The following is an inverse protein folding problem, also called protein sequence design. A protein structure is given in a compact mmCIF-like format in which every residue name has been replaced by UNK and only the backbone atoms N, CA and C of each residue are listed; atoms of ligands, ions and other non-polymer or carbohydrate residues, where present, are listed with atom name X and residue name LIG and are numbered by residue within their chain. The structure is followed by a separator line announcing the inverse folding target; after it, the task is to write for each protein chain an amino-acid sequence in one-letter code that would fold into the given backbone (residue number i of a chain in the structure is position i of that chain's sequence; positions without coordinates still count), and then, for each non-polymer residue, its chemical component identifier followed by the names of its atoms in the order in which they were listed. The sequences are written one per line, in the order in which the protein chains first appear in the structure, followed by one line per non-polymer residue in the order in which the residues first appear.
data_IF_578782034038
#
_entry.id   IF_578782034038
#
_cell.length_a   1.000
_cell.length_b   1.000
_cell.length_c   1.000
_cell.angle_alpha   90.00
_cell.angle_beta   90.00
_cell.angle_gamma   90.00
#
_symmetry.space_group_name_H-M   'P 1'
#
loop_
_entity.id
_entity.type
_entity.pdbx_description
1 polymer ?
#
# COMPACT_ATOMS: atom_id res chain seq x y z
N UNK A 1 -8.74 -57.07 -57.88
CA UNK A 1 -7.55 -56.10 -58.68
C UNK A 1 -7.90 -54.95 -58.00
N UNK A 2 -7.38 -54.32 -57.19
CA UNK A 2 -7.90 -52.79 -56.64
C UNK A 2 -7.09 -51.89 -57.83
N UNK A 3 -7.62 -51.03 -58.65
CA UNK A 3 -6.88 -50.52 -59.44
C UNK A 3 -5.90 -49.73 -58.69
N UNK A 4 -4.77 -49.45 -58.74
CA UNK A 4 -3.94 -48.71 -58.34
C UNK A 4 -3.83 -46.80 -58.20
N UNK A 5 -4.77 -46.85 -59.07
CA UNK A 5 -4.96 -45.43 -59.10
C UNK A 5 -6.09 -44.75 -58.45
N UNK A 6 -7.02 -45.54 -57.61
CA UNK A 6 -7.99 -45.40 -56.65
C UNK A 6 -6.98 -45.28 -55.02
N UNK A 7 -6.27 -45.90 -55.04
CA UNK A 7 -5.26 -46.23 -53.82
C UNK A 7 -4.93 -44.83 -53.44
N UNK A 8 -4.03 -44.09 -54.21
CA UNK A 8 -3.55 -43.06 -53.36
C UNK A 8 -4.98 -42.04 -52.75
N UNK A 9 -6.11 -41.85 -53.60
CA UNK A 9 -6.97 -40.97 -53.15
C UNK A 9 -7.63 -41.55 -51.69
N UNK A 10 -7.57 -42.57 -51.69
CA UNK A 10 -8.55 -43.21 -50.62
C UNK A 10 -7.31 -43.02 -49.50
N UNK A 11 -5.87 -43.07 -49.59
CA UNK A 11 -4.76 -43.22 -48.60
C UNK A 11 -4.58 -41.90 -47.93
N UNK A 12 -5.33 -40.71 -48.62
CA UNK A 12 -5.47 -39.17 -48.32
C UNK A 12 -6.66 -38.66 -47.74
N UNK A 13 -7.39 -39.58 -48.06
CA UNK A 13 -8.65 -39.22 -47.71
C UNK A 13 -8.64 -40.01 -45.87
N UNK A 14 -8.47 -41.18 -45.66
CA UNK A 14 -7.68 -41.73 -44.29
C UNK A 14 -7.05 -40.88 -43.50
N UNK A 15 -5.60 -40.62 -44.15
CA UNK A 15 -4.51 -39.90 -43.50
C UNK A 15 -5.33 -38.56 -42.99
N UNK A 16 -6.55 -37.60 -43.86
CA UNK A 16 -7.22 -36.44 -43.60
C UNK A 16 -8.14 -36.84 -42.10
N UNK A 17 -8.95 -38.38 -42.46
CA UNK A 17 -9.54 -38.34 -40.98
C UNK A 17 -9.06 -38.36 -39.87
N UNK A 18 -7.38 -38.94 -40.14
CA UNK A 18 -6.94 -39.51 -39.51
C UNK A 18 -6.18 -38.27 -37.96
N UNK A 19 -5.82 -37.21 -38.99
CA UNK A 19 -5.47 -36.01 -38.42
C UNK A 19 -6.48 -35.56 -37.51
N UNK A 20 -7.63 -35.82 -37.89
CA UNK A 20 -9.02 -35.13 -37.16
C UNK A 20 -9.04 -35.68 -35.78
N UNK A 21 -8.55 -36.89 -35.63
CA UNK A 21 -8.79 -37.67 -34.34
C UNK A 21 -7.67 -37.47 -33.55
N UNK A 22 -6.72 -36.85 -33.65
CA UNK A 22 -5.61 -36.89 -32.45
C UNK A 22 -6.11 -35.56 -31.54
N UNK A 23 -6.55 -36.58 -29.67
CA UNK A 23 -6.73 -35.37 -29.39
C UNK A 23 -5.83 -34.44 -28.61
N UNK A 24 -6.06 -33.49 -28.58
CA UNK A 24 -5.41 -32.15 -28.55
C UNK A 24 -5.14 -31.85 -27.25
N UNK A 25 -3.38 -32.26 -26.91
CA UNK A 25 -2.95 -32.32 -25.75
C UNK A 25 -2.87 -30.93 -25.14
N UNK A 26 -3.92 -30.42 -23.86
CA UNK A 26 -3.77 -29.84 -22.87
C UNK A 26 -2.76 -29.83 -22.18
N UNK A 27 -1.94 -28.31 -21.74
CA UNK A 27 -1.25 -28.31 -21.05
C UNK A 27 -1.25 -28.79 -19.38
N UNK A 28 -0.29 -29.29 -18.94
CA UNK A 28 -0.62 -29.90 -17.65
C UNK A 28 -1.36 -28.94 -16.30
N UNK A 29 -0.44 -27.69 -16.85
CA UNK A 29 -0.50 -26.58 -16.30
C UNK A 29 -2.09 -25.77 -16.22
N UNK A 30 -2.73 -26.19 -17.52
CA UNK A 30 -4.18 -25.63 -17.20
C UNK A 30 -5.04 -27.06 -17.25
N UNK A 31 -4.92 -27.95 -16.46
CA UNK A 31 -6.09 -29.13 -15.96
C UNK A 31 -6.46 -28.68 -14.67
N UNK A 32 -7.54 -28.17 -14.07
CA UNK A 32 -7.93 -27.89 -13.10
C UNK A 32 -7.78 -28.74 -11.80
N UNK A 33 -7.04 -28.72 -10.09
CA UNK A 33 -6.96 -29.70 -9.35
C UNK A 33 -8.20 -28.90 -8.52
N UNK A 34 -8.40 -30.08 -7.66
CA UNK A 34 -9.42 -30.06 -6.65
C UNK A 34 -9.21 -29.84 -5.48
N UNK A 35 -7.69 -29.94 -5.04
CA UNK A 35 -7.18 -30.38 -3.70
C UNK A 35 -5.99 -29.22 -3.81
N UNK A 36 -5.51 -28.94 -2.93
CA UNK A 36 -3.77 -28.62 -2.47
C UNK A 36 -4.40 -26.82 -2.02
N UNK A 37 -3.17 -26.07 -2.08
CA UNK A 37 -3.15 -24.67 -1.57
C UNK A 37 -2.52 -23.73 -2.15
N UNK A 38 -2.60 -22.01 -1.70
CA UNK A 38 -1.92 -21.15 -2.23
C UNK A 38 -0.79 -21.00 -1.31
N UNK A 39 0.42 -20.49 -2.30
CA UNK A 39 1.82 -20.13 -0.85
C UNK A 39 2.18 -18.72 -1.47
N UNK A 40 2.30 -17.86 -0.20
CA UNK A 40 2.42 -16.51 -0.28
C UNK A 40 4.06 -15.83 -0.36
N UNK A 41 4.27 -15.05 -0.86
CA UNK A 41 5.55 -14.22 -0.33
C UNK A 41 5.76 -14.10 0.69
N UNK A 42 4.57 -13.68 1.98
CA UNK A 42 4.72 -13.03 3.32
C UNK A 42 3.15 -13.68 3.84
N UNK A 43 3.52 -13.77 4.92
CA UNK A 43 2.68 -14.14 6.17
C UNK A 43 2.03 -12.74 6.64
N UNK A 44 2.60 -11.55 6.34
CA UNK A 44 2.02 -10.20 7.25
C UNK A 44 2.88 -9.52 6.00
N UNK A 45 1.93 -8.29 5.05
CA UNK A 45 2.33 -7.27 4.20
C UNK A 45 2.29 -5.77 5.83
N UNK A 46 3.09 -5.49 5.82
CA UNK A 46 3.78 -4.27 6.91
C UNK A 46 3.72 -2.76 6.59
N UNK A 47 3.47 -2.09 6.71
CA UNK A 47 3.66 -0.52 6.67
C UNK A 47 4.08 -0.32 7.92
N UNK A 48 5.56 0.13 8.24
CA UNK A 48 5.91 0.76 9.11
C UNK A 48 5.93 2.58 9.47
N UNK A 49 5.48 2.87 10.63
CA UNK A 49 5.12 4.15 10.49
C UNK A 49 4.69 5.10 9.73
N UNK A 50 3.34 5.30 9.31
CA UNK A 50 2.58 5.59 7.85
C UNK A 50 1.59 6.82 8.44
N UNK A 51 1.99 8.28 8.10
CA UNK A 51 1.22 8.90 8.34
C UNK A 51 -0.01 9.23 8.12
N UNK A 52 -0.95 9.09 8.39
CA UNK A 52 -2.69 9.58 8.28
C UNK A 52 -3.29 10.64 7.38
N UNK A 53 -3.79 9.92 6.51
CA UNK A 53 -4.76 10.87 5.29
C UNK A 53 -3.81 10.67 4.31
N UNK A 54 -2.81 10.22 3.98
CA UNK A 54 -2.05 10.11 3.23
C UNK A 54 -1.92 8.80 2.68
N UNK A 55 -1.19 8.66 1.31
CA UNK A 55 -1.05 7.26 0.92
C UNK A 55 0.21 6.60 1.24
N UNK A 56 0.42 5.57 1.17
CA UNK A 56 1.34 5.05 1.79
C UNK A 56 2.26 4.41 0.14
N UNK A 57 3.57 4.05 0.35
CA UNK A 57 4.33 3.56 -0.43
C UNK A 57 3.45 2.03 -1.17
N UNK A 58 3.14 1.60 -2.48
CA UNK A 58 3.04 0.05 -2.95
C UNK A 58 3.59 -1.00 -2.42
N UNK A 59 3.28 -1.47 -1.85
CA UNK A 59 4.06 -2.99 -1.17
C UNK A 59 3.46 -4.28 -2.12
N UNK A 60 4.21 -5.44 -2.82
CA UNK A 60 3.96 -6.33 -3.57
C UNK A 60 3.84 -7.40 -2.68
N UNK A 61 2.90 -8.53 -3.30
CA UNK A 61 2.32 -9.96 -2.26
C UNK A 61 2.32 -10.76 -3.52
N UNK A 62 3.38 -11.74 -3.87
CA UNK A 62 3.35 -12.64 -4.65
C UNK A 62 2.40 -13.87 -3.74
N UNK A 63 1.43 -14.46 -5.02
CA UNK A 63 0.60 -15.60 -4.61
C UNK A 63 1.19 -16.67 -5.48
N UNK A 64 1.37 -17.94 -5.06
CA UNK A 64 1.99 -18.98 -5.97
C UNK A 64 1.45 -19.88 -6.11
N UNK A 65 1.02 -20.61 -6.98
CA UNK A 65 0.53 -21.78 -7.64
C UNK A 65 1.47 -22.59 -6.85
N UNK A 66 2.12 -23.33 -6.25
CA UNK A 66 2.91 -24.19 -6.26
C UNK A 66 2.74 -25.86 -6.88
N UNK A 67 1.50 -26.30 -7.05
CA UNK A 67 0.89 -27.46 -7.61
C UNK A 67 1.54 -27.12 -9.57
N UNK A 68 1.75 -28.30 -9.70
CA UNK A 68 1.82 -28.67 -11.21
C UNK A 68 0.64 -28.57 -11.75
N UNK A 69 -0.35 -28.08 -11.47
CA UNK A 69 -1.59 -27.83 -11.97
C UNK A 69 -2.41 -26.79 -11.51
N UNK A 70 -3.54 -26.35 -12.52
CA UNK A 70 -3.94 -25.06 -12.49
C UNK A 70 -4.72 -25.33 -11.20
N UNK A 71 -4.92 -24.08 -10.65
CA UNK A 71 -6.00 -23.74 -9.54
C UNK A 71 -6.63 -22.84 -9.85
N UNK A 72 -8.29 -22.93 -9.52
CA UNK A 72 -9.10 -21.60 -9.31
C UNK A 72 -9.30 -21.25 -8.30
N UNK A 73 -9.25 -20.00 -7.82
CA UNK A 73 -9.10 -19.18 -6.78
C UNK A 73 -10.39 -18.72 -6.37
N UNK A 74 -11.54 -19.11 -5.64
CA UNK A 74 -13.17 -18.84 -5.39
C UNK A 74 -13.49 -17.40 -5.41
N UNK A 75 -12.42 -16.89 -4.12
CA UNK A 75 -12.30 -15.34 -3.50
C UNK A 75 -10.61 -15.08 -3.17
N UNK A 76 -11.02 -14.12 -3.64
CA UNK A 76 -10.02 -13.07 -3.01
C UNK A 76 -10.77 -11.74 -2.23
N UNK A 77 -10.56 -11.90 -1.15
CA UNK A 77 -11.12 -10.67 -0.77
C UNK A 77 -10.76 -9.95 0.74
N UNK A 78 -11.01 -8.84 1.14
CA UNK A 78 -10.67 -7.84 2.87
C UNK A 78 -11.33 -8.27 3.58
N UNK A 79 -11.51 -8.24 4.98
CA UNK A 79 -12.75 -8.19 5.75
C UNK A 79 -13.67 -7.52 5.61
N UNK A 80 -13.34 -6.46 5.15
CA UNK A 80 -14.42 -5.23 5.08
C UNK A 80 -13.68 -4.46 3.92
N UNK A 81 -14.08 -5.14 2.61
CA UNK A 81 -13.90 -4.47 1.37
C UNK A 81 -14.14 -3.11 0.90
N UNK A 82 -15.61 -2.92 1.46
CA UNK A 82 -16.44 -1.47 1.21
C UNK A 82 -15.48 -0.17 1.94
N UNK A 83 -15.44 -0.38 3.08
CA UNK A 83 -14.89 0.09 4.58
C UNK A 83 -13.20 0.12 4.39
N UNK A 84 -12.21 -0.98 4.04
CA UNK A 84 -11.05 -1.14 4.25
C UNK A 84 -10.17 0.07 3.69
N UNK A 85 -9.12 0.33 4.79
CA UNK A 85 -8.00 1.77 4.03
C UNK A 85 -7.16 1.20 3.42
N UNK A 86 -6.90 -0.18 2.83
CA UNK A 86 -6.39 -1.04 1.96
C UNK A 86 -6.71 -0.86 0.85
N UNK A 87 -5.96 -0.71 -0.06
CA UNK A 87 -6.71 -0.76 -1.31
C UNK A 87 -5.93 -1.91 -2.46
N UNK A 88 -6.40 -2.37 -2.98
CA UNK A 88 -6.04 -3.87 -3.89
C UNK A 88 -5.43 -3.48 -5.42
N UNK A 89 -4.60 -3.97 -5.67
CA UNK A 89 -4.64 -4.29 -6.93
C UNK A 89 -4.02 -5.71 -7.64
N UNK A 90 -5.07 -6.33 -8.09
CA UNK A 90 -5.27 -7.87 -8.43
C UNK A 90 -4.83 -8.38 -10.10
N UNK A 91 -3.62 -8.55 -10.15
CA UNK A 91 -2.70 -8.52 -11.52
C UNK A 91 -3.40 -7.13 -12.70
N UNK A 92 -3.17 -5.98 -12.01
CA UNK A 92 -2.99 -4.95 -12.46
C UNK A 92 -4.29 -4.31 -12.32
N UNK A 93 -5.51 -5.42 -11.81
CA UNK A 93 -6.91 -4.84 -11.62
C UNK A 93 -7.23 -3.51 -10.46
N UNK A 94 -7.62 -2.54 -10.45
CA UNK A 94 -7.97 -1.59 -9.19
C UNK A 94 -9.55 -2.75 -8.20
N UNK A 95 -9.31 -3.22 -7.73
CA UNK A 95 -10.60 -4.10 -7.54
C UNK A 95 -9.76 -4.67 -5.66
N UNK A 96 -11.52 -4.46 -5.06
CA UNK A 96 -11.16 -4.50 -3.46
C UNK A 96 -11.19 -6.12 -3.18
N UNK A 97 -12.01 -7.45 -4.22
CA UNK A 97 -12.35 -8.62 -4.24
C UNK A 97 -12.29 -8.54 -5.48
N UNK A 98 -11.55 -9.92 -5.77
CA UNK A 98 -11.94 -10.76 -7.54
C UNK A 98 -12.28 -12.35 -6.63
N UNK A 99 -13.30 -12.72 -7.94
CA UNK A 99 -13.96 -14.05 -7.82
C UNK A 99 -13.29 -14.82 -9.34
N UNK A 100 -13.60 -16.25 -9.24
CA UNK A 100 -13.10 -17.17 -9.98
C UNK A 100 -11.68 -17.19 -10.17
N UNK A 101 -10.84 -16.19 -10.20
CA UNK A 101 -9.44 -16.15 -10.53
C UNK A 101 -8.95 -17.40 -10.89
N UNK A 102 -8.44 -18.02 -12.38
CA UNK A 102 -7.30 -18.88 -12.35
C UNK A 102 -5.87 -18.54 -12.54
N UNK A 103 -5.18 -19.54 -11.73
CA UNK A 103 -4.27 -19.57 -11.77
C UNK A 103 -3.04 -21.05 -12.13
N UNK A 104 -2.50 -20.75 -13.20
CA UNK A 104 -2.04 -22.22 -13.98
C UNK A 104 -0.86 -22.77 -12.86
N UNK A 105 -0.27 -24.11 -13.60
CA UNK A 105 0.05 -24.80 -12.77
C UNK A 105 1.79 -24.07 -12.20
N UNK A 106 2.78 -24.14 -11.61
CA UNK A 106 3.69 -23.66 -11.16
C UNK A 106 4.07 -22.19 -11.15
N UNK A 107 2.92 -20.97 -11.46
CA UNK A 107 2.99 -19.68 -11.70
C UNK A 107 2.24 -18.81 -10.52
N UNK A 108 2.44 -17.45 -10.64
CA UNK A 108 1.76 -16.47 -9.49
C UNK A 108 1.01 -15.46 -9.98
N UNK A 109 0.38 -15.16 -8.84
CA UNK A 109 -0.43 -13.80 -9.30
C UNK A 109 0.11 -12.63 -8.40
N UNK A 110 0.52 -11.30 -8.89
CA UNK A 110 0.95 -10.59 -7.99
C UNK A 110 -0.41 -9.66 -8.02
N UNK A 111 -0.47 -9.26 -6.36
CA UNK A 111 -1.22 -8.28 -6.03
C UNK A 111 -0.41 -7.24 -5.66
N UNK A 112 -0.88 -5.53 -5.65
CA UNK A 112 0.09 -4.68 -5.33
C UNK A 112 -0.99 -4.32 -4.08
N UNK A 113 -0.39 -3.86 -2.94
CA UNK A 113 -1.21 -3.43 -1.14
C UNK A 113 -0.57 -2.06 -1.82
N UNK A 114 -1.88 -1.26 -1.09
CA UNK A 114 -1.40 0.44 -1.01
C UNK A 114 -2.54 0.62 0.23
N UNK A 115 -2.37 1.53 1.49
CA UNK A 115 -3.17 2.14 2.61
C UNK A 115 -2.95 3.50 2.31
N UNK A 116 -4.14 3.63 2.66
CA UNK A 116 -4.42 5.21 3.15
C UNK A 116 -5.58 5.32 4.72
N UNK A 117 -4.31 5.24 5.17
CA UNK A 117 -5.16 5.48 7.10
C UNK A 117 -6.27 6.54 6.91
N UNK A 118 -6.84 6.33 8.04
CA UNK A 118 -7.72 7.24 8.56
C UNK A 118 -7.43 8.21 9.75
N UNK A 119 -7.54 9.44 9.89
CA UNK A 119 -6.78 10.08 10.86
C UNK A 119 -8.49 9.09 12.19
N UNK A 120 -8.33 8.88 13.13
CA UNK A 120 -8.08 7.77 14.73
C UNK A 120 -9.08 9.12 15.56
N UNK A 121 -9.12 10.43 15.51
CA UNK A 121 -9.45 11.21 15.98
C UNK A 121 -9.01 12.10 17.37
N UNK A 122 -7.92 11.09 17.95
CA UNK A 122 -7.50 11.07 18.58
C UNK A 122 -6.10 12.19 18.77
N UNK A 123 -7.13 13.31 19.69
CA UNK A 123 -5.83 14.65 20.14
C UNK A 123 -4.86 14.58 20.93
N UNK A 124 -4.78 13.05 21.55
CA UNK A 124 -3.52 13.09 22.75
C UNK A 124 -2.13 12.64 21.61
N UNK A 125 -1.14 12.90 22.59
CA UNK A 125 0.32 12.73 22.28
C UNK A 125 0.87 11.52 20.97
N UNK A 126 1.92 11.28 19.95
CA UNK A 126 1.85 11.19 18.70
C UNK A 126 2.06 9.62 19.16
N UNK A 127 1.03 8.78 19.56
CA UNK A 127 0.80 7.24 19.96
C UNK A 127 0.74 6.97 18.32
N UNK A 128 1.14 5.72 17.80
CA UNK A 128 0.94 5.11 16.49
C UNK A 128 0.21 4.05 17.19
N UNK A 129 -0.78 3.87 16.56
CA UNK A 129 -2.18 3.43 16.56
C UNK A 129 -2.00 2.24 15.06
N UNK A 130 -2.68 0.91 15.72
CA UNK A 130 -2.19 -0.48 15.01
C UNK A 130 -3.37 -0.46 14.24
N UNK A 131 -2.96 -0.56 12.93
CA UNK A 131 -4.33 -0.93 11.83
C UNK A 131 -4.53 -2.49 11.37
N UNK A 132 -5.04 -3.11 11.68
CA UNK A 132 -4.93 -4.70 11.45
C UNK A 132 -6.14 -5.45 10.37
N UNK A 133 -6.09 -6.31 9.55
CA UNK A 133 -6.71 -6.20 8.37
C UNK A 133 -6.55 -7.38 7.05
N UNK A 134 -7.47 -8.85 7.30
CA UNK A 134 -7.18 -10.12 6.55
C UNK A 134 -7.15 -9.64 5.07
N UNK A 135 -6.44 -10.47 3.99
CA UNK A 135 -6.66 -10.61 3.16
C UNK A 135 -7.05 -11.88 2.80
N UNK A 136 -8.15 -12.25 2.47
CA UNK A 136 -8.35 -13.79 2.96
C UNK A 136 -8.39 -14.70 0.87
N UNK A 137 -7.96 -15.52 0.88
CA UNK A 137 -8.33 -16.09 -0.39
C UNK A 137 -8.80 -17.62 0.41
N UNK A 138 -10.11 -17.82 -0.57
CA UNK A 138 -10.64 -19.22 -0.80
C UNK A 138 -10.57 -20.23 -1.94
N UNK A 139 -9.74 -21.44 -2.36
CA UNK A 139 -9.57 -21.93 -3.36
C UNK A 139 -9.72 -23.45 -2.28
N UNK A 140 -10.47 -24.02 -3.16
CA UNK A 140 -11.00 -25.67 -3.15
C UNK A 140 -11.43 -25.77 -1.82
N UNK A 141 -12.36 -25.14 -1.40
CA UNK A 141 -12.82 -25.10 -0.38
C UNK A 141 -12.00 -24.72 1.09
N UNK A 142 -10.41 -24.74 0.86
CA UNK A 142 -9.36 -24.30 2.06
C UNK A 142 -9.98 -22.83 1.54
N UNK A 143 -9.44 -21.93 3.08
CA UNK A 143 -9.41 -20.95 3.47
C UNK A 143 -8.22 -20.42 3.97
N UNK A 144 -7.14 -19.35 3.36
CA UNK A 144 -5.81 -19.29 3.66
C UNK A 144 -5.90 -17.40 3.98
N UNK A 145 -5.19 -16.77 4.67
CA UNK A 145 -5.04 -15.65 4.57
C UNK A 145 -3.26 -14.58 4.92
N UNK A 146 -3.46 -13.51 4.00
CA UNK A 146 -2.12 -12.65 4.36
C UNK A 146 -2.43 -11.88 5.35
N UNK A 147 -2.36 -11.49 6.72
CA UNK A 147 -2.09 -10.33 7.34
C UNK A 147 -1.81 -9.15 6.83
N UNK A 148 -2.65 -8.05 6.61
CA UNK A 148 -2.05 -6.61 6.54
C UNK A 148 -1.94 -5.49 7.61
N UNK A 149 -1.04 -5.01 8.15
CA UNK A 149 -0.52 -4.86 9.29
C UNK A 149 0.00 -2.82 8.84
N UNK A 150 -0.03 -2.29 9.63
CA UNK A 150 -0.05 -0.97 9.36
C UNK A 150 0.19 0.08 10.74
N UNK A 151 1.24 0.62 11.05
CA UNK A 151 1.22 1.74 11.90
C UNK A 151 1.24 2.98 11.68
N UNK A 152 0.08 3.89 12.16
CA UNK A 152 -0.68 4.44 11.76
C UNK A 152 -0.16 5.52 12.91
N UNK A 153 0.20 7.26 12.43
CA UNK A 153 0.81 8.42 12.85
C UNK A 153 -0.29 9.28 12.54
N UNK A 154 -1.42 9.77 13.49
CA UNK A 154 -1.59 11.17 12.97
C UNK A 154 -1.19 12.38 12.86
N UNK A 155 -1.62 12.93 11.87
CA UNK A 155 -0.65 14.38 11.24
C UNK A 155 -1.44 15.96 11.43
N UNK A 156 -0.87 16.70 11.19
CA UNK A 156 -1.41 18.17 10.70
C UNK A 156 -0.52 18.14 9.53
N UNK A 157 -2.38 18.02 8.88
CA UNK A 157 -1.54 18.04 6.84
C UNK A 157 -1.55 19.25 6.99
N UNK A 158 -0.50 20.10 6.17
CA UNK A 158 -0.88 21.35 5.21
C UNK A 158 -0.69 21.28 3.93
N UNK A 159 -1.63 21.20 3.01
CA UNK A 159 -1.39 20.96 1.74
C UNK A 159 -2.03 21.99 0.94
N UNK A 160 -0.71 22.98 -0.09
CA UNK A 160 -1.19 23.79 -1.06
C UNK A 160 -1.51 24.74 -0.28
N UNK A 161 -1.62 25.63 0.86
CA UNK A 161 -2.00 26.10 2.16
C UNK A 161 -1.19 27.33 2.48
N UNK A 162 -2.33 28.77 2.46
CA UNK A 162 -1.66 29.97 3.46
C UNK A 162 -2.77 29.82 4.19
N UNK A 163 -1.33 30.03 5.32
CA UNK A 163 -1.82 30.23 7.02
C UNK A 163 -2.64 31.32 6.77
N UNK A 164 -3.66 31.41 7.98
CA UNK A 164 -4.59 32.56 8.31
C UNK A 164 -3.48 34.15 8.58
N UNK A 165 -3.80 34.82 8.55
CA UNK A 165 -3.90 35.98 8.92
C UNK A 165 -4.41 36.40 9.79
N UNK A 166 -5.03 35.75 10.72
CA UNK A 166 -5.88 36.52 11.80
C UNK A 166 -5.01 36.72 13.06
N UNK A 167 -4.10 36.35 13.21
CA UNK A 167 -3.29 36.58 14.64
C UNK A 167 -2.01 35.30 14.53
N UNK A 168 -1.64 34.99 15.40
CA UNK A 168 -0.47 33.99 15.14
C UNK A 168 -0.75 32.45 15.14
N UNK A 169 -0.35 31.88 13.65
CA UNK A 169 -0.25 30.47 14.06
C UNK A 169 0.25 29.70 14.72
N UNK A 170 -0.41 28.48 15.31
CA UNK A 170 0.64 28.26 16.12
C UNK A 170 0.61 26.31 16.14
N UNK A 171 1.94 26.26 15.53
CA UNK A 171 2.02 24.79 15.61
C UNK A 171 2.88 24.02 16.78
N UNK A 172 2.09 22.87 17.07
CA UNK A 172 2.17 22.70 18.24
C UNK A 172 2.57 21.10 18.29
N UNK A 173 3.39 20.72 19.59
CA UNK A 173 4.29 19.13 19.22
C UNK A 173 3.44 18.07 19.56
N UNK A 174 2.29 17.96 19.78
CA UNK A 174 1.66 16.72 20.17
C UNK A 174 1.16 16.29 19.13
N UNK A 175 1.30 16.32 17.36
CA UNK A 175 1.47 16.06 16.56
C UNK A 175 2.44 15.81 15.59
N UNK A 176 2.92 15.33 14.27
CA UNK A 176 4.06 15.53 13.59
C UNK A 176 3.48 16.97 12.83
N UNK A 177 3.69 17.56 11.98
CA UNK A 177 3.57 18.89 10.91
C UNK A 177 3.80 17.88 9.38
N UNK A 178 2.98 18.15 8.21
CA UNK A 178 3.63 17.31 7.21
C UNK A 178 3.01 18.10 6.10
N UNK A 179 4.08 19.17 5.83
CA UNK A 179 3.67 19.62 4.30
C UNK A 179 3.59 18.56 3.13
N UNK A 180 2.35 19.71 2.28
CA UNK A 180 2.44 19.21 1.12
C UNK A 180 1.80 19.70 0.22
N UNK A 181 3.24 19.74 -0.76
CA UNK A 181 4.13 21.23 -1.39
C UNK A 181 4.24 22.42 -1.01
N UNK A 182 3.33 23.45 -1.13
CA UNK A 182 3.72 24.70 -0.80
C UNK A 182 3.13 25.28 0.32
N UNK A 183 3.35 25.67 1.34
CA UNK A 183 2.90 26.81 2.67
C UNK A 183 3.46 28.18 3.07
N UNK A 184 2.19 28.96 3.05
CA UNK A 184 2.71 30.39 2.79
C UNK A 184 2.64 30.90 4.22
N UNK A 185 3.43 31.64 4.64
CA UNK A 185 3.16 32.43 6.16
C UNK A 185 3.09 33.97 5.39
N UNK A 186 2.02 34.40 5.41
CA UNK A 186 1.89 35.87 4.26
C UNK A 186 2.53 36.96 5.28
N UNK A 187 2.82 38.27 4.26
CA UNK A 187 3.41 39.05 4.75
C UNK A 187 2.37 39.63 5.95
N UNK A 188 3.05 40.43 7.14
CA UNK A 188 2.26 40.68 8.07
C UNK A 188 1.60 39.72 9.23
N UNK A 189 1.82 38.12 8.61
CA UNK A 189 1.24 37.68 9.54
C UNK A 189 2.61 36.45 10.21
N UNK A 190 2.27 35.15 11.33
CA UNK A 190 2.91 35.04 12.25
C UNK A 190 2.66 33.74 12.34
N UNK A 191 3.76 32.90 11.95
CA UNK A 191 3.72 31.41 12.25
C UNK A 191 4.89 31.22 13.46
N UNK A 192 4.56 30.82 14.48
CA UNK A 192 4.98 30.62 15.97
C UNK A 192 5.24 28.66 15.99
N UNK A 193 6.36 28.01 16.24
CA UNK A 193 6.31 26.56 15.59
C UNK A 193 7.11 26.75 17.40
N UNK A 194 6.41 25.28 18.20
CA UNK A 194 6.41 25.04 19.89
C UNK A 194 7.71 24.19 19.36
N UNK A 195 8.71 24.02 20.77
CA UNK A 195 9.51 23.01 20.96
C UNK A 195 9.02 21.72 21.12
N UNK A 196 10.14 20.76 20.48
CA UNK A 196 9.67 19.66 20.07
C UNK A 196 8.61 18.99 18.76
N UNK A 197 8.17 20.15 18.33
CA UNK A 197 7.52 20.37 16.77
C UNK A 197 8.30 19.06 15.80
N UNK A 198 7.47 18.46 15.42
CA UNK A 198 8.42 17.42 14.25
C UNK A 198 7.98 17.87 12.32
N UNK A 199 8.28 18.82 11.89
CA UNK A 199 7.80 18.90 10.21
C UNK A 199 8.21 17.46 9.38
N UNK A 200 7.51 17.25 8.67
CA UNK A 200 7.89 16.60 7.64
C UNK A 200 7.67 16.87 5.95
N UNK A 201 8.65 17.70 5.15
CA UNK A 201 8.29 18.01 3.69
C UNK A 201 8.53 16.96 3.18
N UNK A 202 6.87 16.40 2.01
CA UNK A 202 7.03 15.87 0.77
C UNK A 202 8.18 16.29 0.25
N UNK A 203 8.26 15.64 -1.08
CA UNK A 203 9.41 16.24 -1.97
C UNK A 203 8.48 16.91 -2.82
N UNK A 204 9.65 18.05 -2.80
CA UNK A 204 9.24 19.24 -3.53
C UNK A 204 8.21 20.09 -2.63
N UNK A 205 8.18 19.75 -1.69
CA UNK A 205 7.33 20.92 -0.27
C UNK A 205 7.89 22.22 -0.16
N UNK A 206 7.76 23.57 -0.10
CA UNK A 206 7.77 24.24 0.71
C UNK A 206 7.59 25.22 1.84
N UNK A 207 8.17 25.81 2.64
CA UNK A 207 7.34 26.86 3.55
C UNK A 207 7.79 27.82 3.14
N UNK A 208 6.96 28.72 3.05
CA UNK A 208 7.42 30.25 2.34
C UNK A 208 7.03 31.01 3.16
N UNK A 209 7.89 31.89 3.85
CA UNK A 209 7.54 32.81 4.65
C UNK A 209 7.93 34.34 4.51
N UNK A 210 6.90 34.63 3.86
CA UNK A 210 7.06 36.49 3.62
C UNK A 210 6.40 37.39 4.67
N UNK A 211 6.25 36.54 5.87
CA UNK A 211 5.81 37.18 7.43
C UNK A 211 6.60 37.19 8.11
N UNK A 212 6.51 36.42 9.86
CA UNK A 212 7.11 36.11 10.88
C UNK A 212 7.25 34.46 10.96
N UNK A 213 8.35 33.77 10.91
CA UNK A 213 8.29 32.36 11.55
C UNK A 213 9.42 32.74 13.06
N UNK A 214 8.92 32.26 14.28
CA UNK A 214 9.03 32.35 15.33
C UNK A 214 9.23 30.60 15.77
N UNK A 215 10.12 30.32 15.94
CA UNK A 215 10.57 28.59 16.14
C UNK A 215 11.74 28.98 17.49
N UNK A 216 11.24 28.31 18.95
CA UNK A 216 11.41 27.98 19.93
C UNK A 216 11.86 29.38 20.35
N UNK A 217 11.19 30.26 20.49
CA UNK A 217 10.54 31.41 21.22
C UNK A 217 11.36 31.92 22.86
N UNK A 218 12.16 32.71 23.19
CA UNK A 218 12.32 32.46 24.42
C UNK A 218 11.25 32.08 25.62
N UNK A 219 10.15 32.69 24.77
CA UNK A 219 8.63 32.70 26.08
C UNK A 219 7.96 30.99 25.77
N UNK A 220 8.21 30.13 24.67
CA UNK A 220 8.25 28.77 25.16
C UNK A 220 9.32 27.78 25.67
N UNK A 221 10.59 28.06 25.02
CA UNK A 221 11.63 27.49 25.42
C UNK A 221 13.03 28.19 25.26
N UNK A 222 14.20 28.05 26.25
CA UNK A 222 15.33 29.06 25.59
C UNK A 222 16.34 27.68 25.79
N UNK A 223 16.88 27.35 24.52
CA UNK A 223 18.03 26.29 24.65
C UNK A 223 19.23 26.71 25.29
N UNK A 224 20.38 25.89 25.27
CA UNK A 224 21.17 25.52 26.67
C UNK A 224 20.70 26.01 28.23
N UNK A 225 20.01 26.50 28.93
CA UNK A 225 19.79 26.74 30.02
C UNK A 225 19.24 25.96 31.01
N UNK A 226 19.29 24.90 30.56
CA UNK A 226 19.13 23.49 31.50
C UNK A 226 20.29 22.42 31.39
N UNK A 227 20.28 22.07 33.02
CA UNK A 227 21.19 21.27 32.82
C UNK A 227 21.95 19.98 32.21
N UNK A 228 20.84 19.47 31.99
CA UNK A 228 20.99 18.57 30.67
C UNK A 228 20.31 18.95 28.88
N UNK A 229 20.17 20.17 28.99
CA UNK A 229 19.80 21.08 28.07
C UNK A 229 20.89 21.44 26.82
N UNK A 230 21.46 20.05 26.23
CA UNK A 230 21.91 20.15 24.87
C UNK A 230 21.97 20.14 23.64
N UNK A 231 22.17 20.85 22.99
CA UNK A 231 21.71 21.09 21.15
C UNK A 231 22.27 19.81 20.48
N UNK A 232 21.68 18.49 20.92
CA UNK A 232 21.85 17.64 20.48
C UNK A 232 20.99 17.01 19.45
N UNK A 233 21.07 15.93 18.58
CA UNK A 233 20.05 15.34 17.67
C UNK A 233 18.98 15.00 18.42
N UNK A 234 19.07 14.49 19.79
CA UNK A 234 18.13 13.20 20.26
C UNK A 234 17.36 14.02 21.83
N UNK A 235 17.83 15.84 21.36
CA UNK A 235 16.91 16.75 22.43
C UNK A 235 15.44 16.75 22.27
N UNK A 236 14.33 16.47 23.28
CA UNK A 236 12.82 16.71 22.58
C UNK A 236 12.63 17.98 22.60
N UNK A 237 13.53 18.75 22.88
CA UNK A 237 12.39 20.58 22.74
C UNK A 237 13.18 21.29 21.37
N UNK A 238 14.18 20.23 20.58
CA UNK A 238 14.23 21.21 19.21
C UNK A 238 13.65 20.65 18.33
N UNK A 239 13.10 21.85 17.64
CA UNK A 239 11.82 21.74 16.24
C UNK A 239 12.79 20.99 15.14
N UNK A 240 11.82 20.12 14.68
CA UNK A 240 13.06 19.05 13.42
C UNK A 240 12.42 19.47 12.41
N UNK A 241 13.07 19.41 11.09
CA UNK A 241 12.47 19.51 10.11
C UNK A 241 13.23 18.33 9.25
N UNK A 242 12.28 17.45 8.66
CA UNK A 242 12.81 16.50 7.96
C UNK A 242 12.27 16.34 6.63
N UNK A 243 12.79 15.78 5.51
CA UNK A 243 12.53 15.20 4.30
C UNK A 243 12.16 13.61 3.86
#
# INVERSE_FOLDING_TARGET
MLKIRYLFPILLLVSGMLSVSLPGCKPREEELQTSGGLAFSADTVKFDTVFTTLRTVTKRLWVYNRNPKGVNIDLITLDQPATSPYTLIINGDLKQAATNFFIRGEDSLLILVRAKLPDNGLNTTPKSYVLEEKLNFRTNGNDQHVLLRSFGQNIYLHQNVVLPCNGTTVWTNDRPHVLYDTVVVPAGCTLRIKPGTRIYGHAGSLLVVEGTLLVNSPTDYNPGTGATDTVKAGNANIVRFSG
#
